data_IF_027349599005
#
_entry.id   IF_027349599005
#
_cell.length_a   1.000
_cell.length_b   1.000
_cell.length_c   1.000
_cell.angle_alpha   90.00
_cell.angle_beta   90.00
_cell.angle_gamma   90.00
#
_symmetry.space_group_name_H-M   'P 1'
#
loop_
_entity.id
_entity.type
_entity.pdbx_description
1 polymer ?
#
# COMPACT_ATOMS: atom_id res chain seq x y z
N UNK A 1 38.42 11.19 -1.05
CA UNK A 1 37.28 9.73 -1.29
C UNK A 1 37.01 9.85 -2.97
N UNK A 2 38.04 9.31 -3.63
CA UNK A 2 37.34 9.08 -5.20
C UNK A 2 37.82 7.42 -5.62
N UNK A 3 36.94 7.02 -5.75
CA UNK A 3 36.46 5.01 -6.17
C UNK A 3 37.27 5.38 -7.49
N UNK A 4 38.40 5.18 -7.83
CA UNK A 4 38.19 5.67 -9.61
C UNK A 4 38.44 4.05 -9.68
N UNK A 5 37.09 3.83 -10.97
CA UNK A 5 36.93 2.17 -11.34
C UNK A 5 37.98 2.47 -12.40
N UNK A 6 38.76 1.79 -12.46
CA UNK A 6 39.98 0.90 -13.33
C UNK A 6 40.10 -0.44 -13.53
N UNK A 7 39.15 -1.04 -14.16
CA UNK A 7 38.78 -2.68 -14.69
C UNK A 7 40.18 -2.61 -15.42
N UNK A 8 41.15 -2.32 -15.75
CA UNK A 8 42.05 -2.91 -16.47
C UNK A 8 43.62 -2.47 -16.05
N UNK A 9 43.68 -2.85 -14.82
CA UNK A 9 45.13 -2.78 -13.91
C UNK A 9 45.57 -4.09 -13.27
N UNK A 10 45.99 -5.35 -14.03
CA UNK A 10 46.43 -5.85 -13.43
C UNK A 10 47.37 -5.71 -12.05
N UNK A 11 47.20 -5.28 -11.06
CA UNK A 11 47.86 -5.11 -10.19
C UNK A 11 46.90 -4.61 -8.60
N UNK A 12 46.25 -5.09 -7.88
CA UNK A 12 45.07 -4.75 -6.96
C UNK A 12 46.46 -4.54 -5.73
N UNK A 13 46.78 -3.35 -5.44
CA UNK A 13 47.32 -2.71 -4.04
C UNK A 13 45.58 -2.46 -3.49
N UNK A 14 45.33 -3.33 -2.42
CA UNK A 14 44.32 -2.89 -1.81
C UNK A 14 44.67 -1.49 -0.68
N UNK A 15 44.28 -0.84 -0.95
CA UNK A 15 44.64 0.13 -0.26
C UNK A 15 43.64 0.65 1.36
N UNK A 16 42.65 -0.37 1.42
CA UNK A 16 41.37 -0.32 2.56
C UNK A 16 40.75 -1.41 2.52
N UNK A 17 40.43 -2.41 4.14
CA UNK A 17 39.46 -2.90 4.54
C UNK A 17 38.52 -2.51 4.60
N UNK A 18 37.26 -2.59 3.64
CA UNK A 18 35.89 -1.77 4.12
C UNK A 18 35.05 -2.53 2.65
N UNK A 19 34.35 -2.99 2.89
CA UNK A 19 32.41 -2.90 1.65
C UNK A 19 32.91 -1.28 0.82
N UNK A 20 33.24 -1.61 -0.29
CA UNK A 20 32.63 -0.33 -1.31
C UNK A 20 31.45 0.19 -1.25
N UNK A 21 30.46 0.97 -0.54
CA UNK A 21 29.38 1.55 -0.31
C UNK A 21 29.62 2.25 -1.41
N UNK A 22 28.71 1.66 -3.01
CA UNK A 22 28.20 2.13 -3.84
C UNK A 22 27.10 3.35 -3.41
N UNK A 23 27.09 4.70 -3.28
CA UNK A 23 25.89 4.99 -3.36
C UNK A 23 25.55 6.25 -4.69
N UNK A 24 24.03 5.03 -4.69
CA UNK A 24 23.31 5.39 -5.77
C UNK A 24 22.50 6.78 -5.19
N UNK A 25 22.39 7.62 -6.42
CA UNK A 25 20.87 8.74 -6.69
C UNK A 25 19.97 7.79 -6.19
N UNK A 26 18.77 8.56 -5.22
CA UNK A 26 17.69 8.23 -5.02
C UNK A 26 16.67 8.78 -4.89
N UNK A 27 14.98 8.34 -5.15
CA UNK A 27 13.88 9.56 -5.54
C UNK A 27 12.83 8.32 -5.03
N UNK A 28 12.30 8.72 -4.25
CA UNK A 28 10.93 7.82 -3.59
C UNK A 28 9.96 8.10 -4.59
N UNK A 29 9.60 9.36 -5.63
CA UNK A 29 9.12 9.53 -6.37
C UNK A 29 8.79 9.11 -7.95
N UNK A 30 7.60 7.92 -7.62
CA UNK A 30 7.34 7.50 -9.64
C UNK A 30 7.07 8.61 -10.64
N UNK A 31 8.28 8.35 -11.91
CA UNK A 31 8.31 9.16 -12.65
C UNK A 31 8.29 8.08 -14.03
N UNK A 32 8.08 7.24 -14.40
CA UNK A 32 9.01 6.19 -15.11
C UNK A 32 9.66 6.84 -16.71
N UNK A 33 10.58 6.05 -16.56
CA UNK A 33 11.45 6.38 -17.71
C UNK A 33 11.88 5.03 -18.47
N UNK A 34 11.95 5.25 -19.93
CA UNK A 34 12.32 3.74 -20.60
C UNK A 34 14.15 4.12 -21.24
N UNK A 35 14.78 2.75 -21.15
CA UNK A 35 16.02 2.85 -21.18
C UNK A 35 16.27 2.65 -22.63
N UNK A 36 17.18 2.52 -23.52
CA UNK A 36 17.36 2.39 -24.53
C UNK A 36 17.56 0.30 -25.05
N UNK A 37 17.37 -0.15 -23.73
CA UNK A 37 17.24 -1.69 -23.77
C UNK A 37 15.68 -2.02 -23.73
N UNK A 38 14.88 -1.11 -23.94
CA UNK A 38 13.29 -1.27 -23.71
C UNK A 38 13.14 -1.65 -22.27
N UNK A 39 13.64 -1.04 -21.32
CA UNK A 39 13.16 -1.13 -19.86
C UNK A 39 12.89 0.00 -19.38
N UNK A 40 11.71 -0.66 -18.21
CA UNK A 40 11.55 1.02 -17.62
C UNK A 40 11.78 1.13 -16.16
N UNK A 41 12.26 2.56 -15.66
CA UNK A 41 12.87 2.43 -14.43
C UNK A 41 12.01 3.25 -13.76
N UNK A 42 11.32 2.95 -12.65
CA UNK A 42 10.72 3.93 -11.66
C UNK A 42 10.48 5.18 -11.51
N UNK A 43 12.33 5.86 -12.08
CA UNK A 43 12.33 7.17 -11.83
C UNK A 43 13.90 7.00 -12.69
N UNK A 44 14.81 8.23 -13.17
CA UNK A 44 15.80 8.69 -13.54
C UNK A 44 16.93 8.24 -12.73
N UNK A 45 16.33 8.48 -11.14
CA UNK A 45 17.44 8.12 -10.45
C UNK A 45 17.83 6.99 -10.48
N UNK A 46 16.79 5.75 -10.06
CA UNK A 46 17.17 4.36 -10.48
C UNK A 46 17.99 3.61 -11.51
N UNK A 47 17.34 5.00 -13.53
CA UNK A 47 17.92 4.64 -14.32
C UNK A 47 19.46 4.65 -14.07
N UNK A 48 19.95 5.69 -13.55
CA UNK A 48 21.36 5.93 -12.69
C UNK A 48 22.42 5.35 -11.92
N UNK A 49 21.66 4.56 -11.08
CA UNK A 49 22.05 3.63 -10.38
C UNK A 49 22.22 2.22 -10.93
N UNK A 50 21.39 2.06 -11.56
CA UNK A 50 21.24 0.50 -12.84
C UNK A 50 22.72 0.76 -13.64
N UNK A 51 23.28 2.29 -13.90
CA UNK A 51 24.03 2.61 -15.38
C UNK A 51 25.50 2.21 -13.93
N UNK A 52 25.36 2.76 -13.22
CA UNK A 52 26.33 2.73 -12.01
C UNK A 52 26.66 1.37 -11.08
N UNK A 53 26.03 0.63 -11.26
CA UNK A 53 26.16 -1.10 -10.67
C UNK A 53 26.72 -1.71 -12.33
N UNK A 54 26.11 -1.53 -13.22
CA UNK A 54 25.85 -2.73 -14.05
C UNK A 54 26.20 -1.55 -15.78
N UNK A 55 27.59 -1.22 -15.94
CA UNK A 55 28.29 0.01 -16.56
C UNK A 55 28.41 -1.05 -18.07
N UNK A 56 28.21 -2.11 -17.82
CA UNK A 56 28.51 -3.11 -18.66
C UNK A 56 26.99 -3.43 -20.23
N UNK A 57 26.12 -2.63 -18.98
CA UNK A 57 24.50 -3.04 -19.88
C UNK A 57 24.20 -1.68 -19.90
N UNK A 58 24.17 -1.31 -21.49
CA UNK A 58 24.15 -0.14 -22.17
C UNK A 58 22.13 0.62 -21.77
N UNK A 59 22.17 0.92 -20.50
CA UNK A 59 20.86 1.40 -19.97
C UNK A 59 21.01 2.76 -20.27
N UNK A 60 20.79 3.48 -21.38
CA UNK A 60 20.99 5.00 -21.92
C UNK A 60 19.66 5.21 -21.81
N UNK A 61 19.06 6.51 -21.21
CA UNK A 61 18.06 7.34 -20.94
C UNK A 61 17.32 7.15 -22.77
N UNK A 62 16.12 6.53 -23.26
CA UNK A 62 15.45 6.91 -24.48
C UNK A 62 14.49 7.75 -24.68
N UNK A 63 13.41 7.69 -23.30
CA UNK A 63 12.34 8.56 -23.09
C UNK A 63 11.66 8.60 -21.88
N UNK A 64 10.45 9.68 -21.28
CA UNK A 64 10.20 9.54 -20.38
C UNK A 64 8.63 8.52 -20.48
N UNK A 65 7.87 8.20 -19.86
CA UNK A 65 6.97 6.91 -19.60
C UNK A 65 7.82 5.99 -19.18
N UNK A 66 6.64 5.03 -18.97
CA UNK A 66 7.03 3.35 -19.44
C UNK A 66 7.10 3.26 -21.04
N UNK A 67 8.14 2.06 -21.07
CA UNK A 67 8.48 1.57 -22.43
C UNK A 67 6.93 1.38 -22.91
N UNK A 68 6.58 1.24 -24.55
CA UNK A 68 5.48 0.86 -24.88
C UNK A 68 5.71 -0.91 -25.04
N UNK A 69 5.10 -1.49 -24.28
CA UNK A 69 4.74 -2.75 -24.17
C UNK A 69 3.02 -2.74 -24.91
N UNK A 70 3.03 -4.07 -25.59
CA UNK A 70 1.91 -4.06 -26.29
C UNK A 70 0.48 -4.19 -25.34
N UNK A 71 0.55 -3.72 -24.44
CA UNK A 71 -0.52 -3.50 -23.52
C UNK A 71 -1.74 -2.41 -24.42
N UNK A 72 -2.76 -3.12 -24.03
CA UNK A 72 -4.53 -2.05 -24.93
C UNK A 72 -4.59 -0.82 -24.20
N UNK A 73 -4.34 0.33 -24.47
CA UNK A 73 -4.04 1.77 -24.21
C UNK A 73 -5.93 2.00 -24.04
N UNK A 74 -6.81 1.33 -23.91
CA UNK A 74 -8.00 1.22 -22.98
C UNK A 74 -7.83 1.19 -21.98
N UNK A 75 -8.51 2.11 -20.78
CA UNK A 75 -8.38 1.90 -19.30
C UNK A 75 -9.56 1.32 -18.74
N UNK A 76 -10.65 0.85 -19.79
CA UNK A 76 -11.86 -0.03 -19.49
C UNK A 76 -11.42 -1.40 -19.24
N UNK A 77 -9.93 -1.80 -20.38
CA UNK A 77 -9.57 -3.20 -20.30
C UNK A 77 -9.23 -3.93 -19.43
N UNK A 78 -10.05 -4.92 -18.59
CA UNK A 78 -9.76 -5.09 -17.42
C UNK A 78 -8.45 -6.13 -17.07
N UNK A 79 -7.73 -5.32 -15.98
CA UNK A 79 -6.69 -6.69 -15.40
C UNK A 79 -7.10 -7.42 -14.55
N UNK A 80 -7.17 -8.59 -14.19
CA UNK A 80 -7.36 -9.63 -13.02
C UNK A 80 -6.93 -9.44 -11.76
N UNK A 81 -6.76 -8.04 -11.96
CA UNK A 81 -6.45 -7.32 -10.56
C UNK A 81 -7.77 -7.08 -9.46
N UNK A 82 -7.62 -7.87 -8.07
CA UNK A 82 -9.04 -7.46 -7.24
C UNK A 82 -8.21 -6.76 -6.37
N UNK A 83 -8.70 -5.45 -6.28
CA UNK A 83 -8.00 -4.69 -5.24
C UNK A 83 -9.13 -3.41 -5.25
N UNK A 84 -9.72 -3.94 -4.00
CA UNK A 84 -11.03 -2.74 -4.25
C UNK A 84 -10.87 -1.67 -3.76
N UNK A 85 -11.45 -0.70 -4.36
CA UNK A 85 -10.86 1.08 -4.06
C UNK A 85 -12.57 1.38 -3.56
N UNK A 86 -12.52 2.35 -2.51
CA UNK A 86 -12.96 3.18 -2.15
C UNK A 86 -13.61 4.17 -3.17
N UNK A 87 -14.36 5.16 -3.80
CA UNK A 87 -14.34 5.94 -4.70
C UNK A 87 -15.96 7.17 -4.09
N UNK A 88 -15.68 8.19 -4.23
CA UNK A 88 -16.22 9.39 -4.03
C UNK A 88 -17.91 8.98 -4.19
N UNK A 89 -18.59 8.11 -4.79
CA UNK A 89 -19.96 8.17 -4.70
C UNK A 89 -20.53 6.67 -3.41
N UNK A 90 -19.33 6.98 -2.81
CA UNK A 90 -19.43 5.73 -1.70
C UNK A 90 -19.76 4.10 -2.28
N UNK A 91 -19.17 3.77 -3.52
CA UNK A 91 -19.45 2.57 -3.94
C UNK A 91 -17.59 2.12 -3.79
N UNK A 92 -17.92 0.70 -3.29
CA UNK A 92 -16.68 0.26 -3.87
C UNK A 92 -16.83 -0.86 -5.13
N UNK A 93 -15.18 -0.22 -5.68
CA UNK A 93 -15.14 -0.81 -7.47
C UNK A 93 -13.95 -1.48 -7.27
N UNK A 94 -13.95 -2.77 -7.82
CA UNK A 94 -13.12 -4.02 -7.77
C UNK A 94 -11.82 -3.66 -8.46
N UNK A 95 -11.17 -2.47 -8.81
CA UNK A 95 -10.10 -2.02 -9.00
C UNK A 95 -10.01 -0.54 -8.93
N UNK A 96 -8.72 0.15 -8.89
CA UNK A 96 -8.36 1.36 -9.23
C UNK A 96 -9.04 1.90 -10.72
N UNK A 97 -8.73 0.62 -11.85
CA UNK A 97 -8.51 0.72 -13.33
C UNK A 97 -10.26 0.72 -13.35
N UNK A 98 -11.06 0.22 -12.54
CA UNK A 98 -12.48 0.66 -13.03
C UNK A 98 -12.98 1.96 -12.82
N UNK A 99 -12.50 2.94 -11.23
CA UNK A 99 -12.97 3.70 -11.52
C UNK A 99 -12.11 5.09 -12.41
N UNK A 100 -10.39 4.75 -12.91
CA UNK A 100 -9.84 5.43 -14.12
C UNK A 100 -11.07 5.12 -15.33
N UNK A 101 -11.39 4.01 -16.00
CA UNK A 101 -12.38 3.78 -16.39
C UNK A 101 -14.13 4.51 -16.46
N UNK A 102 -14.26 4.52 -15.55
CA UNK A 102 -15.73 5.37 -15.38
C UNK A 102 -15.25 6.79 -15.27
N UNK A 103 -14.48 6.98 -15.15
CA UNK A 103 -13.78 8.60 -14.74
C UNK A 103 -14.13 9.42 -15.96
N UNK A 104 -14.09 8.28 -17.41
CA UNK A 104 -14.02 9.46 -19.08
C UNK A 104 -15.61 9.21 -19.09
N UNK A 105 -16.77 8.86 -18.31
CA UNK A 105 -17.93 9.33 -17.96
C UNK A 105 -18.55 9.81 -17.12
N UNK A 106 -18.27 9.81 -15.63
CA UNK A 106 -18.44 10.78 -14.66
C UNK A 106 -16.70 11.53 -14.21
N UNK A 107 -16.71 12.19 -14.66
CA UNK A 107 -15.61 13.31 -13.87
C UNK A 107 -15.45 13.64 -12.71
N UNK A 108 -16.47 13.28 -11.99
CA UNK A 108 -16.45 13.53 -10.24
C UNK A 108 -15.94 12.44 -9.94
N UNK A 109 -15.92 11.40 -10.45
CA UNK A 109 -15.77 10.33 -10.05
C UNK A 109 -14.14 10.22 -9.49
N UNK A 110 -13.65 10.02 -8.02
CA UNK A 110 -12.58 9.65 -7.88
C UNK A 110 -12.45 8.34 -6.68
N UNK A 111 -10.83 8.03 -6.79
CA UNK A 111 -10.41 7.02 -5.77
C UNK A 111 -9.99 7.96 -4.14
N UNK A 112 -10.92 7.36 -2.93
CA UNK A 112 -10.43 7.49 -2.11
C UNK A 112 -9.32 7.57 -1.26
N UNK A 113 -9.81 6.01 -1.25
CA UNK A 113 -8.70 5.18 -0.73
C UNK A 113 -8.65 3.44 -1.27
N UNK A 114 -7.87 2.56 -0.99
CA UNK A 114 -7.42 1.32 -0.99
C UNK A 114 -8.48 0.81 0.03
N UNK A 115 -9.01 -0.42 -0.51
CA UNK A 115 -9.82 -0.81 0.34
C UNK A 115 -11.53 -0.38 -0.16
N UNK A 116 -12.80 -1.73 0.42
CA UNK A 116 -13.79 -0.85 0.67
C UNK A 116 -13.89 -0.23 1.29
N UNK A 117 -15.10 1.08 0.93
CA UNK A 117 -15.50 2.03 1.53
C UNK A 117 -16.38 1.41 3.06
N UNK A 118 -15.88 2.11 3.80
CA UNK A 118 -16.14 1.78 5.31
C UNK A 118 -18.05 2.10 5.34
N UNK A 119 -18.50 1.71 6.26
CA UNK A 119 -20.03 1.90 6.78
C UNK A 119 -20.02 3.09 7.30
N UNK A 120 -19.10 3.86 7.95
CA UNK A 120 -19.02 5.54 8.26
C UNK A 120 -18.93 6.39 7.43
N UNK A 121 -18.15 6.03 6.26
CA UNK A 121 -18.02 7.20 4.98
C UNK A 121 -18.95 6.75 3.99
N UNK A 122 -19.80 5.94 3.67
CA UNK A 122 -20.93 5.50 3.23
C UNK A 122 -21.90 6.44 3.57
N UNK A 123 -22.10 6.34 4.95
CA UNK A 123 -23.27 7.16 5.72
C UNK A 123 -22.55 8.80 5.93
N UNK A 124 -21.01 8.77 5.78
CA UNK A 124 -21.06 10.31 5.23
C UNK A 124 -21.52 10.67 3.72
N UNK A 125 -21.31 10.03 2.98
CA UNK A 125 -21.08 10.45 1.21
C UNK A 125 -22.67 10.48 1.35
N UNK A 126 -24.19 9.20 1.65
CA UNK A 126 -25.28 9.16 1.13
C UNK A 126 -26.34 9.51 2.03
N UNK A 127 -25.79 9.92 3.62
CA UNK A 127 -26.52 9.97 4.77
C UNK A 127 -26.85 8.95 5.20
N UNK A 128 -27.18 9.01 6.45
CA UNK A 128 -27.85 7.35 7.36
C UNK A 128 -28.92 7.27 7.23
N UNK A 129 -29.87 7.65 6.67
CA UNK A 129 -31.67 7.64 6.44
C UNK A 129 -31.35 6.56 5.17
N UNK A 130 -30.59 6.90 4.11
CA UNK A 130 -30.65 6.31 2.83
C UNK A 130 -29.89 4.74 2.95
N UNK A 131 -28.26 4.49 3.84
CA UNK A 131 -27.94 3.87 4.28
C UNK A 131 -28.97 2.73 5.04
N UNK A 132 -29.97 3.18 6.12
CA UNK A 132 -30.32 2.09 6.71
C UNK A 132 -31.85 2.06 5.88
N UNK A 133 -32.31 2.63 4.75
CA UNK A 133 -32.94 2.21 3.36
C UNK A 133 -32.30 0.86 2.82
N UNK A 134 -30.87 0.96 2.98
CA UNK A 134 -30.01 0.03 1.70
C UNK A 134 -30.22 -1.34 2.61
N UNK A 135 -30.16 -1.10 4.45
CA UNK A 135 -29.77 -2.14 4.80
C UNK A 135 -30.71 -2.96 5.04
N UNK A 136 -32.00 -2.33 5.25
CA UNK A 136 -33.38 -2.95 5.06
C UNK A 136 -33.28 -4.10 3.88
N UNK A 137 -33.10 -4.13 3.42
CA UNK A 137 -33.28 -4.47 1.46
C UNK A 137 -32.20 -5.60 0.84
N UNK A 138 -31.03 -5.27 1.74
CA UNK A 138 -29.61 -6.49 1.81
C UNK A 138 -29.75 -7.46 2.57
N UNK A 139 -29.67 -8.26 2.15
CA UNK A 139 -29.03 -9.91 3.32
C UNK A 139 -27.59 -9.64 2.85
N UNK A 140 -26.85 -9.14 3.88
CA UNK A 140 -25.39 -9.32 3.81
C UNK A 140 -25.09 -9.74 5.55
N UNK A 141 -24.15 -11.12 5.50
CA UNK A 141 -23.62 -11.44 6.80
C UNK A 141 -22.30 -11.32 6.83
N UNK A 142 -22.35 -10.27 7.50
CA UNK A 142 -20.61 -10.16 8.62
C UNK A 142 -21.12 -9.27 9.84
N UNK A 143 -20.99 -9.96 10.70
CA UNK A 143 -21.76 -9.64 11.57
C UNK A 143 -20.93 -9.23 12.71
N UNK A 144 -21.76 -8.08 13.43
CA UNK A 144 -20.60 -7.42 14.38
C UNK A 144 -21.02 -7.51 15.85
N UNK A 145 -20.63 -7.59 17.27
CA UNK A 145 -20.92 -7.98 18.52
C UNK A 145 -20.97 -6.19 18.72
N UNK A 146 -22.21 -5.82 19.41
CA UNK A 146 -22.09 -4.52 20.06
C UNK A 146 -21.75 -4.57 21.84
N UNK A 147 -21.38 -3.65 22.36
CA UNK A 147 -21.22 -3.62 23.75
C UNK A 147 -22.39 -4.00 24.27
N UNK A 148 -23.86 -3.67 24.02
CA UNK A 148 -24.75 -4.30 24.38
C UNK A 148 -25.13 -5.80 24.57
N UNK A 149 -24.03 -7.10 24.17
CA UNK A 149 -24.11 -8.15 23.85
C UNK A 149 -24.98 -8.34 22.82
N UNK A 150 -25.51 -7.67 21.40
CA UNK A 150 -26.17 -7.90 20.71
C UNK A 150 -25.78 -8.63 19.43
N UNK A 151 -25.58 -9.30 18.91
CA UNK A 151 -24.96 -9.90 17.50
C UNK A 151 -26.14 -8.81 16.28
N UNK A 152 -25.01 -7.58 15.61
CA UNK A 152 -26.21 -7.24 14.34
C UNK A 152 -25.53 -7.84 13.02
N UNK A 153 -26.45 -8.37 11.91
CA UNK A 153 -26.23 -8.99 10.86
C UNK A 153 -24.55 -8.68 9.87
N UNK A 154 -24.72 -7.04 9.73
CA UNK A 154 -23.67 -6.28 9.40
C UNK A 154 -23.46 -5.18 10.42
N UNK A 155 -22.60 -4.70 9.59
CA UNK A 155 -22.29 -2.86 10.06
C UNK A 155 -23.21 -2.07 9.94
N UNK A 156 -23.96 -2.03 8.59
CA UNK A 156 -25.33 -0.52 8.29
C UNK A 156 -26.06 -1.50 8.79
N UNK A 157 -26.43 -2.42 9.57
CA UNK A 157 -27.85 -2.52 10.42
C UNK A 157 -27.10 -2.23 11.99
N UNK A 158 -26.12 -2.44 11.98
CA UNK A 158 -25.39 -1.67 13.38
C UNK A 158 -25.43 -0.24 13.27
N UNK A 159 -25.28 0.52 12.11
CA UNK A 159 -24.99 1.57 12.29
C UNK A 159 -26.45 2.45 12.05
N UNK A 160 -27.53 1.83 12.00
CA UNK A 160 -28.94 1.81 12.02
C UNK A 160 -29.55 1.81 13.22
N UNK A 161 -29.15 0.84 13.83
CA UNK A 161 -29.21 0.34 15.39
C UNK A 161 -28.48 1.15 16.60
N UNK A 162 -27.66 2.12 16.24
CA UNK A 162 -27.08 2.90 16.82
C UNK A 162 -27.75 4.22 16.74
N UNK A 163 -28.38 4.74 15.49
CA UNK A 163 -28.92 5.96 15.36
C UNK A 163 -30.36 6.13 16.59
N UNK A 164 -30.97 4.35 16.27
CA UNK A 164 -31.76 4.88 17.66
C UNK A 164 -31.53 4.66 19.15
N UNK A 165 -30.63 3.44 19.19
CA UNK A 165 -29.84 3.36 20.99
C UNK A 165 -29.30 4.65 21.21
N UNK A 166 -28.86 5.75 20.37
CA UNK A 166 -27.78 6.71 21.05
C UNK A 166 -26.37 5.87 20.60
N UNK A 167 -25.38 7.28 21.35
CA UNK A 167 -24.02 7.11 21.27
C UNK A 167 -23.40 6.15 22.08
N UNK A 168 -23.96 5.50 23.23
CA UNK A 168 -23.43 4.68 23.52
C UNK A 168 -23.10 3.16 23.32
N UNK A 169 -23.86 2.73 22.55
CA UNK A 169 -23.43 1.35 21.28
C UNK A 169 -22.32 1.06 20.70
N UNK A 170 -21.45 1.08 21.12
CA UNK A 170 -20.02 0.90 20.58
C UNK A 170 -19.87 -0.67 19.83
N UNK A 171 -19.06 -0.83 19.44
CA UNK A 171 -18.24 -1.92 18.94
C UNK A 171 -17.45 -3.17 19.70
N UNK A 172 -18.47 -3.64 19.94
CA UNK A 172 -17.56 -4.83 21.35
C UNK A 172 -16.28 -5.87 20.32
N UNK A 173 -16.38 -6.54 19.48
CA UNK A 173 -15.92 -7.10 18.57
C UNK A 173 -16.31 -7.11 17.09
N UNK A 174 -15.57 -7.34 16.22
CA UNK A 174 -16.06 -7.87 15.13
C UNK A 174 -16.63 -9.78 15.17
N UNK A 175 -17.48 -10.28 14.75
CA UNK A 175 -18.29 -11.51 14.69
C UNK A 175 -19.04 -11.61 15.79
N UNK A 176 -19.69 -12.88 16.19
CA UNK A 176 -21.02 -12.85 16.42
C UNK A 176 -20.96 -12.78 17.69
N UNK A 177 -21.44 -12.41 19.21
CA UNK A 177 -21.56 -11.94 20.34
C UNK A 177 -21.12 -13.38 21.05
N UNK A 178 -20.32 -14.01 21.30
CA UNK A 178 -20.17 -15.26 22.25
C UNK A 178 -18.94 -16.06 21.13
N UNK A 179 -18.36 -15.04 20.23
CA UNK A 179 -17.45 -15.95 19.09
C UNK A 179 -15.88 -15.94 20.67
N UNK A 180 -14.87 -16.45 19.49
CA UNK A 180 -13.80 -15.68 20.29
C UNK A 180 -12.68 -14.70 19.65
N UNK A 181 -12.57 -13.79 20.08
CA UNK A 181 -11.60 -12.70 19.49
C UNK A 181 -10.12 -12.75 19.10
N UNK A 182 -10.51 -13.31 17.73
CA UNK A 182 -8.75 -13.76 17.17
C UNK A 182 -7.70 -12.66 17.22
N UNK A 183 -8.59 -11.40 17.28
CA UNK A 183 -7.34 -10.62 17.20
C UNK A 183 -6.67 -10.35 18.36
N UNK A 184 -7.29 -10.36 19.89
CA UNK A 184 -6.81 -9.66 21.00
C UNK A 184 -5.97 -10.68 21.79
N UNK A 185 -7.01 -12.51 21.22
CA UNK A 185 -6.65 -13.65 22.30
C UNK A 185 -5.17 -14.29 21.12
N UNK A 186 -4.19 -14.35 21.66
CA UNK A 186 -2.82 -15.00 21.42
C UNK A 186 -3.10 -16.58 21.93
N UNK A 187 -2.69 -17.32 20.53
CA UNK A 187 -2.63 -18.75 21.00
C UNK A 187 -1.55 -19.32 21.72
N UNK A 188 -1.67 -20.38 22.48
CA UNK A 188 -0.26 -21.05 23.52
C UNK A 188 0.69 -20.76 22.58
N UNK A 189 2.22 -20.12 23.47
CA UNK A 189 3.17 -20.01 22.67
C UNK A 189 3.25 -19.19 21.77
N UNK A 190 2.52 -18.26 21.80
CA UNK A 190 2.63 -16.71 20.32
C UNK A 190 3.82 -15.91 20.78
N UNK A 191 4.75 -16.32 20.14
CA UNK A 191 6.32 -15.28 19.94
C UNK A 191 5.60 -13.91 18.77
N UNK A 192 6.67 -12.73 19.13
CA UNK A 192 6.69 -11.57 18.71
C UNK A 192 6.94 -11.64 16.84
N UNK A 193 6.19 -11.12 15.68
CA UNK A 193 6.82 -10.83 14.71
C UNK A 193 7.07 -9.61 14.26
N UNK A 194 8.06 -9.12 13.46
CA UNK A 194 8.61 -8.02 12.66
C UNK A 194 7.77 -7.68 11.55
N UNK A 195 7.06 -6.50 11.71
CA UNK A 195 6.33 -6.27 10.28
C UNK A 195 7.04 -5.52 9.13
N UNK A 196 6.32 -5.69 8.00
CA UNK A 196 7.47 -4.92 6.85
C UNK A 196 7.38 -3.37 7.16
N UNK A 197 6.25 -2.64 8.25
CA UNK A 197 6.29 -1.30 8.39
C UNK A 197 7.44 -1.28 9.90
N UNK A 198 8.42 -1.94 10.21
CA UNK A 198 8.93 -1.84 11.26
C UNK A 198 8.59 -2.12 12.57
N UNK A 199 7.70 -2.14 12.47
CA UNK A 199 6.50 -2.37 14.09
C UNK A 199 6.51 -4.04 14.19
N UNK A 200 6.67 -4.27 15.50
CA UNK A 200 6.48 -5.22 16.56
C UNK A 200 5.17 -5.61 17.19
N UNK A 201 4.48 -6.76 16.52
CA UNK A 201 3.38 -6.95 16.76
C UNK A 201 3.79 -8.57 17.68
N UNK A 202 2.76 -8.41 18.37
CA UNK A 202 2.56 -9.32 19.47
C UNK A 202 3.21 -10.74 19.23
N UNK A 203 1.97 -11.25 18.09
CA UNK A 203 1.70 -12.13 17.83
C UNK A 203 1.79 -12.14 16.12
N UNK A 204 1.12 -12.77 15.57
CA UNK A 204 1.25 -13.31 13.79
C UNK A 204 -0.71 -12.73 13.86
N UNK A 205 -2.10 -12.88 14.88
CA UNK A 205 -2.85 -12.68 14.64
C UNK A 205 -2.79 -11.25 15.06
N UNK A 206 -2.41 -10.09 15.72
CA UNK A 206 -2.25 -8.98 15.50
C UNK A 206 -1.55 -8.33 14.34
N UNK A 207 -0.20 -9.15 13.80
CA UNK A 207 -0.06 -9.17 12.77
C UNK A 207 -1.14 -8.73 11.43
N UNK A 208 -1.71 -10.09 11.67
CA UNK A 208 -3.02 -10.12 10.47
C UNK A 208 -3.86 -9.47 10.43
N UNK A 209 -4.42 -9.31 11.97
CA UNK A 209 -5.50 -8.04 12.14
C UNK A 209 -5.07 -6.53 11.81
N UNK A 210 -3.88 -6.44 12.10
CA UNK A 210 -3.46 -5.12 11.43
C UNK A 210 -3.59 -4.53 9.99
N UNK A 211 -3.46 -5.85 9.19
CA UNK A 211 -2.83 -5.75 7.47
C UNK A 211 -4.58 -5.22 7.63
N UNK A 212 -5.55 -5.43 8.11
CA UNK A 212 -6.85 -4.87 7.58
C UNK A 212 -6.54 -3.66 7.70
N UNK A 213 -6.15 -2.74 8.26
CA UNK A 213 -5.44 -1.39 7.82
C UNK A 213 -4.80 -1.14 6.92
N UNK A 214 -4.05 -1.84 6.94
CA UNK A 214 -2.12 -1.81 5.81
C UNK A 214 -2.16 -2.95 4.97
N UNK A 215 -2.95 -2.63 3.60
CA UNK A 215 -2.97 -3.81 2.74
C UNK A 215 -1.49 -4.39 2.13
N UNK A 216 -0.12 -3.76 2.43
CA UNK A 216 1.42 -3.66 2.33
C UNK A 216 1.77 -3.97 3.79
N UNK A 217 0.77 -4.31 5.19
CA UNK A 217 1.78 -4.86 6.10
C UNK A 217 2.08 -5.93 5.93
N UNK A 218 3.09 -6.88 5.89
CA UNK A 218 3.13 -8.17 5.99
C UNK A 218 4.12 -8.55 7.02
N UNK A 219 4.19 -9.76 7.37
CA UNK A 219 5.74 -10.24 8.15
C UNK A 219 6.90 -10.29 7.14
N UNK A 220 7.83 -9.34 7.95
CA UNK A 220 9.50 -9.66 7.56
C UNK A 220 10.35 -10.40 8.06
N UNK A 221 9.77 -10.73 9.33
CA UNK A 221 10.28 -12.29 10.06
C UNK A 221 9.76 -12.16 11.16
N UNK A 222 10.25 -13.84 11.65
CA UNK A 222 9.96 -13.90 12.97
C UNK A 222 10.91 -13.42 13.93
N UNK A 223 10.01 -12.63 15.42
CA UNK A 223 10.59 -12.07 16.51
C UNK A 223 10.82 -10.40 16.41
N UNK A 224 10.83 -9.98 17.34
CA UNK A 224 10.89 -8.60 17.40
C UNK A 224 11.93 -7.72 16.39
N UNK A 225 11.30 -6.74 15.69
CA UNK A 225 11.74 -5.57 14.98
C UNK A 225 13.26 -5.68 15.41
N UNK A 226 14.64 -5.04 14.62
CA UNK A 226 15.43 -4.65 15.20
C UNK A 226 15.82 -2.87 14.20
N UNK A 227 15.75 -2.07 15.28
CA UNK A 227 15.21 -0.33 14.25
C UNK A 227 16.81 0.17 13.49
N UNK A 228 17.80 -0.55 13.44
CA UNK A 228 18.49 -0.30 12.59
C UNK A 228 18.70 -1.36 11.26
N UNK A 229 17.97 -2.52 10.99
CA UNK A 229 17.98 -3.07 10.37
C UNK A 229 16.91 -3.24 9.54
N UNK A 230 15.81 -3.21 10.47
CA UNK A 230 14.67 -3.09 9.93
C UNK A 230 13.38 -2.36 9.74
N UNK A 231 14.17 -1.00 9.69
CA UNK A 231 13.47 0.18 9.28
C UNK A 231 13.48 0.54 8.03
N UNK A 232 12.44 0.53 7.20
CA UNK A 232 11.74 0.22 5.94
C UNK A 232 12.36 2.03 5.21
N UNK A 233 12.79 2.78 6.26
CA UNK A 233 13.53 4.12 5.33
C UNK A 233 14.79 4.64 5.63
N UNK A 234 15.76 3.00 5.89
CA UNK A 234 17.31 3.36 5.95
C UNK A 234 17.26 3.18 4.47
N UNK A 235 18.30 4.13 3.75
CA UNK A 235 18.34 3.96 1.92
C UNK A 235 19.44 2.56 2.02
N UNK A 236 19.89 2.30 2.75
CA UNK A 236 20.81 1.29 2.41
C UNK A 236 20.23 -0.20 1.99
N UNK A 237 19.19 -0.21 2.20
CA UNK A 237 18.21 -1.54 2.54
C UNK A 237 17.28 -1.63 1.24
N UNK A 238 17.35 -0.54 0.47
CA UNK A 238 16.29 -0.40 -0.74
C UNK A 238 16.89 -1.21 -1.36
N UNK A 239 16.86 -2.74 -1.98
CA UNK A 239 16.87 -3.71 -3.02
C UNK A 239 16.18 -2.80 -4.07
N UNK A 240 17.10 -1.91 -5.37
CA UNK A 240 16.29 -2.12 -6.91
C UNK A 240 15.28 -2.46 -6.54
N UNK A 241 14.18 -1.79 -6.81
CA UNK A 241 12.72 -2.42 -7.21
C UNK A 241 12.93 -2.56 -8.71
N UNK A 242 12.69 -4.18 -8.85
CA UNK A 242 12.54 -4.66 -9.71
C UNK A 242 11.87 -3.85 -11.15
N UNK A 243 13.22 -3.56 -11.64
CA UNK A 243 12.82 -2.14 -12.50
C UNK A 243 11.43 -2.10 -13.51
N UNK A 244 10.49 -1.29 -12.59
CA UNK A 244 9.20 -0.95 -12.80
C UNK A 244 8.53 -0.41 -11.67
N UNK A 245 9.06 -0.80 -10.39
CA UNK A 245 8.14 -0.34 -9.53
C UNK A 245 7.19 -0.66 -8.92
N UNK A 246 6.58 -0.48 -7.74
CA UNK A 246 5.04 -1.18 -7.84
C UNK A 246 4.17 0.38 -7.20
N UNK A 247 3.82 1.34 -8.25
CA UNK A 247 3.67 2.62 -7.79
C UNK A 247 2.27 2.81 -6.96
N UNK A 248 1.96 3.56 -6.25
CA UNK A 248 0.96 3.74 -5.22
C UNK A 248 0.77 5.39 -5.38
N UNK A 249 -0.52 5.77 -5.00
CA UNK A 249 -0.90 6.99 -5.24
C UNK A 249 -1.03 8.01 -3.93
N UNK A 250 -0.93 8.33 -3.52
CA UNK A 250 -1.14 9.54 -2.45
C UNK A 250 -2.06 10.31 -1.96
N UNK A 251 -2.25 11.05 -1.30
CA UNK A 251 -3.48 12.27 -0.57
C UNK A 251 -2.64 13.01 -1.07
N UNK A 252 -1.59 13.38 -1.10
CA UNK A 252 -0.76 14.65 -1.72
C UNK A 252 -0.66 14.88 -3.21
N UNK A 253 -1.14 14.02 -3.92
CA UNK A 253 -1.72 13.38 -5.47
C UNK A 253 -0.08 13.47 -6.39
N UNK A 254 0.62 12.82 -5.26
CA UNK A 254 1.75 12.43 -5.64
C UNK A 254 2.17 10.93 -5.97
N UNK A 255 2.47 10.12 -7.02
CA UNK A 255 3.08 8.82 -6.96
C UNK A 255 4.08 8.52 -6.12
N UNK A 256 4.46 7.48 -5.37
CA UNK A 256 5.20 7.16 -4.41
C UNK A 256 5.98 5.75 -5.34
N UNK A 257 7.34 5.48 -5.51
CA UNK A 257 7.92 4.07 -6.23
C UNK A 257 7.15 3.24 -5.85
N UNK A 258 6.86 2.91 -4.39
CA UNK A 258 6.84 1.67 -4.23
C UNK A 258 5.74 2.23 -2.53
N UNK A 259 5.29 1.30 -1.88
CA UNK A 259 4.57 1.44 -0.44
C UNK A 259 5.71 2.12 0.47
N UNK A 260 6.43 1.40 0.71
CA UNK A 260 7.76 1.55 1.48
C UNK A 260 7.73 3.06 1.35
N UNK A 261 8.21 3.26 0.00
CA UNK A 261 8.38 5.03 -0.04
C UNK A 261 7.19 5.62 0.38
N UNK A 262 6.54 5.53 0.25
CA UNK A 262 5.29 6.08 0.29
C UNK A 262 5.35 6.19 2.23
N UNK A 263 5.11 4.69 2.67
CA UNK A 263 5.57 5.52 4.28
C UNK A 263 6.54 5.82 4.89
N UNK A 264 7.65 5.80 4.29
CA UNK A 264 8.75 6.53 4.69
C UNK A 264 8.54 8.28 4.64
N UNK A 265 7.67 8.67 3.71
CA UNK A 265 7.06 9.94 3.53
C UNK A 265 6.28 10.32 4.50
N UNK A 266 5.57 9.86 4.89
CA UNK A 266 4.45 9.76 5.87
C UNK A 266 4.71 9.57 7.14
N UNK A 267 5.77 8.94 7.26
CA UNK A 267 6.91 8.98 8.85
C UNK A 267 7.09 10.79 9.13
N UNK A 268 7.79 11.41 7.58
CA UNK A 268 7.96 12.57 7.74
C UNK A 268 7.06 13.87 7.58
N UNK A 269 5.57 13.50 7.05
CA UNK A 269 4.59 14.15 6.70
C UNK A 269 3.16 13.58 7.04
N UNK A 270 2.81 13.12 8.04
CA UNK A 270 1.63 12.60 8.55
C UNK A 270 0.52 12.86 7.97
N UNK A 271 0.48 14.00 6.85
CA UNK A 271 -0.85 14.43 6.09
C UNK A 271 -0.64 13.40 4.59
N UNK A 272 0.44 13.11 4.73
CA UNK A 272 0.56 12.04 3.25
C UNK A 272 -0.12 10.35 3.94
N UNK A 273 -0.99 10.27 3.35
CA UNK A 273 -2.19 8.95 3.28
C UNK A 273 -1.99 8.35 1.62
N UNK A 274 -1.78 6.97 1.65
CA UNK A 274 -2.29 6.24 1.01
C UNK A 274 -3.95 6.14 0.18
N UNK A 275 -3.51 6.02 -0.77
CA UNK A 275 -4.98 6.15 -1.72
C UNK A 275 -5.37 5.38 -2.20
N UNK A 276 -5.02 5.00 -3.37
CA UNK A 276 -4.62 3.86 -3.88
C UNK A 276 -3.51 2.72 -4.88
N UNK A 277 -3.53 1.53 -4.85
CA UNK A 277 -2.72 0.83 -5.91
C UNK A 277 -2.86 1.78 -7.30
N UNK A 278 -1.25 1.74 -7.73
CA UNK A 278 -1.03 2.36 -8.85
C UNK A 278 -0.68 3.88 -9.25
N UNK A 279 -0.44 4.10 -10.46
CA UNK A 279 -0.18 5.67 -10.49
C UNK A 279 -1.51 6.78 -10.54
N UNK A 280 -1.52 7.90 -9.67
CA UNK A 280 -2.52 9.27 -9.32
C UNK A 280 -2.95 9.35 -10.75
N UNK A 281 -4.44 9.43 -10.76
CA UNK A 281 -5.40 10.23 -11.94
C UNK A 281 -6.02 11.02 -11.11
#
# INVERSE_FOLDING_TARGET
MVCTSNMYSVEINAEHDGECAIECPYSPVYKPVCSTTDYTFANEQALKCKQILQPYIKNAFQHEGQCKRQQSTNPCYESNTFTPVCASNGHTYTSAQHIRCLKQVNSDLRALHDGACTPDEVKEIIGLDDVCRMANHRQEWSPICGSNNVTYPNSYRYLCAKKDKGEDLQVSYMGECGSFDYCRQPEPDASPVCGTDGVTYPHDNALYCAQASSRYLGKKHQGACNETVDDPCLHRGFPFLDDNGRPVCASNAVTYVSPEALWCAAKNDSGIKFIHSGECF
#
